data_IF_338709419261
#
_entry.id   IF_338709419261
#
_cell.length_a   1.000
_cell.length_b   1.000
_cell.length_c   1.000
_cell.angle_alpha   90.00
_cell.angle_beta   90.00
_cell.angle_gamma   90.00
#
_symmetry.space_group_name_H-M   'P 1'
#
loop_
_entity.id
_entity.type
_entity.pdbx_description
1 polymer ?
#
# COMPACT_ATOMS: atom_id res chain seq x y z
N UNK A 1 1.64 27.45 -48.36
CA UNK A 1 0.10 27.55 -47.40
C UNK A 1 -0.09 26.73 -45.99
N UNK A 2 0.73 27.07 -45.16
CA UNK A 2 1.06 25.79 -43.77
C UNK A 2 -0.22 26.07 -43.14
N UNK A 3 -0.46 25.13 -43.19
CA UNK A 3 -2.15 24.87 -42.14
C UNK A 3 -1.61 24.68 -40.89
N UNK A 4 -1.94 26.02 -39.76
CA UNK A 4 -1.39 25.27 -38.51
C UNK A 4 -2.43 24.84 -38.42
N UNK A 5 -2.46 23.69 -37.69
CA UNK A 5 -3.32 22.81 -36.87
C UNK A 5 -2.96 22.96 -35.22
N UNK A 6 -3.44 23.70 -34.72
CA UNK A 6 -3.36 23.80 -33.24
C UNK A 6 -4.38 23.09 -32.93
N UNK A 7 -4.09 21.32 -32.49
CA UNK A 7 -5.47 20.96 -31.96
C UNK A 7 -5.15 21.18 -31.03
N UNK A 8 -5.50 22.04 -30.35
CA UNK A 8 -5.92 21.81 -28.46
C UNK A 8 -6.24 20.17 -28.31
N UNK A 9 -4.95 19.35 -27.77
CA UNK A 9 -5.87 18.37 -27.10
C UNK A 9 -5.78 18.61 -26.15
N UNK A 10 -7.26 18.18 -25.50
CA UNK A 10 -7.74 17.98 -24.07
C UNK A 10 -7.00 17.36 -23.55
N UNK A 11 -6.06 17.38 -22.10
CA UNK A 11 -5.54 16.56 -21.53
C UNK A 11 -5.67 15.40 -21.29
N UNK A 12 -5.22 14.23 -21.50
CA UNK A 12 -5.99 12.36 -21.19
C UNK A 12 -5.93 12.28 -19.74
N UNK A 13 -7.73 12.10 -19.67
CA UNK A 13 -7.58 11.18 -18.08
C UNK A 13 -7.69 9.98 -18.00
N UNK A 14 -6.33 9.43 -17.77
CA UNK A 14 -6.24 7.92 -17.64
C UNK A 14 -7.48 7.48 -17.14
N UNK A 15 -7.92 7.66 -15.85
CA UNK A 15 -8.89 7.77 -15.27
C UNK A 15 -10.51 7.43 -15.92
N UNK A 16 -10.88 7.92 -17.02
CA UNK A 16 -11.45 7.86 -17.37
C UNK A 16 -11.31 6.08 -18.65
N UNK A 17 -10.32 5.67 -18.89
CA UNK A 17 -10.15 4.29 -19.25
C UNK A 17 -10.16 3.53 -18.47
N UNK A 18 -10.16 3.29 -17.20
CA UNK A 18 -10.77 1.91 -16.54
C UNK A 18 -11.64 2.44 -15.59
N UNK A 19 -12.31 0.47 -15.55
CA UNK A 19 -13.36 0.89 -14.75
C UNK A 19 -13.16 0.53 -13.22
N UNK A 20 -11.73 0.30 -12.62
CA UNK A 20 -11.40 0.61 -11.00
C UNK A 20 -10.29 1.71 -11.09
N UNK A 21 -9.74 1.44 -10.56
CA UNK A 21 -8.84 2.66 -9.87
C UNK A 21 -7.62 2.46 -8.81
N UNK A 22 -6.72 2.14 -8.96
CA UNK A 22 -5.31 1.75 -7.83
C UNK A 22 -5.75 0.21 -7.00
N UNK A 23 -5.26 0.17 -5.90
CA UNK A 23 -5.24 -0.81 -5.17
C UNK A 23 -6.63 -1.11 -4.64
N UNK A 24 -7.24 -0.23 -4.95
CA UNK A 24 -8.99 -0.52 -4.93
C UNK A 24 -9.57 -1.58 -5.81
N UNK A 25 -8.72 -2.10 -7.30
CA UNK A 25 -9.61 -3.24 -8.05
C UNK A 25 -8.68 -4.61 -7.26
N UNK A 26 -8.21 -4.69 -6.02
CA UNK A 26 -8.00 -6.11 -5.74
C UNK A 26 -8.65 -7.04 -5.26
N UNK A 27 -8.82 -7.90 -6.01
CA UNK A 27 -9.72 -8.82 -6.07
C UNK A 27 -9.72 -9.26 -4.05
N UNK A 28 -10.71 -9.50 -4.08
CA UNK A 28 -11.08 -9.39 -2.39
C UNK A 28 -10.35 -11.14 -1.58
N UNK A 29 -10.37 -10.88 -0.61
CA UNK A 29 -9.51 -12.19 0.46
C UNK A 29 -10.30 -13.47 0.03
N UNK A 30 -11.39 -13.07 -0.14
CA UNK A 30 -11.87 -14.26 -0.05
C UNK A 30 -12.00 -15.20 -1.19
N UNK A 31 -12.13 -14.71 -2.53
CA UNK A 31 -12.15 -14.92 -3.92
C UNK A 31 -10.89 -15.60 -3.98
N UNK A 32 -9.97 -14.62 -3.67
CA UNK A 32 -8.37 -14.77 -4.16
C UNK A 32 -7.78 -15.90 -3.11
N UNK A 33 -8.38 -16.48 -1.56
CA UNK A 33 -8.17 -17.89 -0.98
C UNK A 33 -8.34 -18.78 -2.30
N UNK A 34 -9.68 -18.55 -2.60
CA UNK A 34 -10.13 -19.50 -3.13
C UNK A 34 -9.66 -19.79 -4.84
N UNK A 35 -8.72 -19.03 -5.37
CA UNK A 35 -7.89 -18.83 -6.00
C UNK A 35 -6.44 -19.76 -6.18
N UNK A 36 -5.97 -19.16 -4.79
CA UNK A 36 -5.02 -19.46 -4.22
C UNK A 36 -4.94 -21.17 -3.65
N UNK A 37 -5.84 -21.91 -3.36
CA UNK A 37 -6.20 -22.78 -2.99
C UNK A 37 -6.10 -23.75 -4.01
N UNK A 38 -5.17 -24.89 -3.70
CA UNK A 38 -3.79 -26.00 -4.27
C UNK A 38 -4.43 -27.15 -3.73
N UNK A 39 -4.53 -28.08 -4.56
CA UNK A 39 -4.53 -29.80 -4.42
C UNK A 39 -2.85 -30.33 -4.54
N UNK A 40 -2.33 -29.64 -5.40
CA UNK A 40 -1.25 -29.76 -5.71
C UNK A 40 -0.17 -30.09 -4.04
N UNK A 41 0.53 -31.25 -4.30
CA UNK A 41 1.69 -31.42 -3.26
C UNK A 41 2.86 -31.01 -3.55
N UNK A 42 3.31 -29.93 -3.49
CA UNK A 42 4.91 -29.48 -4.14
C UNK A 42 5.56 -29.54 -2.76
N UNK A 43 6.39 -30.19 -3.22
CA UNK A 43 7.81 -30.57 -1.76
C UNK A 43 7.64 -28.78 -1.18
N UNK A 44 8.05 -28.72 -0.33
CA UNK A 44 8.28 -27.42 0.68
C UNK A 44 10.12 -27.49 0.51
N UNK A 45 10.18 -26.06 -0.03
CA UNK A 45 11.60 -25.67 -0.09
C UNK A 45 12.51 -25.32 1.18
N UNK A 46 13.10 -25.14 1.70
CA UNK A 46 12.98 -24.79 3.28
C UNK A 46 14.46 -23.31 2.96
N UNK A 47 14.55 -22.92 2.18
CA UNK A 47 15.25 -21.77 2.09
C UNK A 47 13.91 -20.66 1.24
N UNK A 48 12.82 -21.29 1.00
CA UNK A 48 11.38 -20.24 1.11
C UNK A 48 11.46 -19.98 2.16
N UNK A 49 11.54 -18.81 3.08
CA UNK A 49 11.30 -18.14 4.62
C UNK A 49 9.53 -17.74 4.49
N UNK A 50 9.42 -16.97 2.97
CA UNK A 50 7.97 -16.19 3.11
C UNK A 50 7.54 -16.73 1.61
N UNK A 51 5.81 -17.23 1.74
CA UNK A 51 5.46 -17.30 0.75
C UNK A 51 4.47 -16.79 0.19
N UNK A 52 3.17 -18.13 -0.11
CA UNK A 52 1.56 -17.65 -0.11
C UNK A 52 1.29 -17.62 0.69
N UNK A 53 1.44 -18.54 2.01
CA UNK A 53 0.88 -19.14 3.04
C UNK A 53 0.79 -17.71 4.33
N UNK A 54 1.56 -16.93 4.24
CA UNK A 54 2.22 -15.95 5.16
C UNK A 54 0.79 -14.67 4.99
N UNK A 55 0.47 -14.62 3.31
CA UNK A 55 0.03 -13.28 2.93
C UNK A 55 0.80 -11.89 3.41
N UNK A 56 2.32 -12.46 3.32
CA UNK A 56 2.69 -10.89 3.66
C UNK A 56 3.62 -10.24 2.31
N UNK A 57 3.94 -9.11 2.49
CA UNK A 57 4.13 -8.15 1.11
C UNK A 57 4.63 -8.65 0.13
N UNK A 58 6.23 -9.52 0.37
CA UNK A 58 6.77 -10.16 -0.95
C UNK A 58 7.38 -11.35 -0.26
N UNK A 59 7.16 -12.31 -1.58
CA UNK A 59 8.25 -13.19 -1.27
C UNK A 59 9.32 -13.22 -0.87
N UNK A 60 10.20 -14.45 -0.04
CA UNK A 60 11.49 -14.16 0.63
C UNK A 60 12.05 -15.38 0.67
N UNK A 61 13.35 -15.70 -0.21
CA UNK A 61 14.66 -16.97 -0.40
C UNK A 61 15.85 -16.60 0.31
N UNK A 62 16.11 -17.51 1.03
CA UNK A 62 17.18 -17.37 2.10
C UNK A 62 18.47 -17.69 0.99
N UNK A 63 19.46 -17.20 0.71
CA UNK A 63 20.84 -17.36 -0.10
C UNK A 63 21.58 -18.28 0.21
N UNK A 64 21.51 -18.58 2.14
CA UNK A 64 22.60 -19.47 2.69
C UNK A 64 23.38 -18.51 2.97
N UNK A 65 23.81 -17.42 2.69
CA UNK A 65 24.91 -16.73 3.19
C UNK A 65 24.88 -15.50 4.03
N UNK A 66 23.69 -15.35 4.40
CA UNK A 66 23.52 -14.42 5.46
C UNK A 66 22.26 -13.57 5.09
N UNK A 67 21.87 -13.40 3.46
CA UNK A 67 20.74 -12.71 2.95
C UNK A 67 20.23 -13.14 2.55
N UNK A 68 18.96 -12.48 2.50
CA UNK A 68 17.63 -12.99 1.70
C UNK A 68 17.44 -12.08 0.28
N UNK A 69 16.72 -12.58 -0.72
CA UNK A 69 16.15 -12.00 -1.98
C UNK A 69 14.73 -11.97 -1.25
N UNK A 70 14.04 -10.61 -1.86
CA UNK A 70 12.57 -10.30 -1.79
C UNK A 70 12.44 -10.24 -2.86
N UNK A 71 10.87 -10.45 -3.29
CA UNK A 71 10.71 -10.32 -5.07
C UNK A 71 8.81 -10.08 -4.35
N UNK A 72 8.64 -9.28 -5.25
CA UNK A 72 7.57 -8.76 -5.53
C UNK A 72 6.62 -8.00 -6.54
N UNK A 73 5.19 -8.16 -6.99
CA UNK A 73 4.74 -7.48 -8.11
C UNK A 73 3.49 -7.40 -7.71
N UNK A 74 3.50 -5.86 -7.92
CA UNK A 74 2.32 -5.16 -7.73
C UNK A 74 1.89 -4.06 -9.24
N UNK A 75 0.87 -4.17 -9.61
CA UNK A 75 0.16 -3.65 -10.72
C UNK A 75 -1.11 -2.91 -10.73
N UNK A 76 -1.81 -2.01 -11.20
CA UNK A 76 -3.18 -2.23 -11.11
C UNK A 76 -3.59 -0.75 -12.34
N UNK A 77 -4.55 -0.52 -12.28
CA UNK A 77 -5.40 0.64 -13.31
C UNK A 77 -5.40 2.15 -12.79
N UNK A 78 -5.11 3.07 -13.61
CA UNK A 78 -4.76 4.60 -13.21
C UNK A 78 -5.43 4.83 -12.09
N UNK A 79 -4.83 5.77 -11.12
CA UNK A 79 -5.00 6.15 -9.70
C UNK A 79 -5.68 7.69 -10.05
N UNK A 80 -4.53 8.63 -11.08
CA UNK A 80 -4.48 9.23 -11.23
C UNK A 80 -4.82 9.77 -12.65
N UNK A 81 -4.90 11.05 -13.16
CA UNK A 81 -5.36 11.60 -14.50
C UNK A 81 -4.26 11.63 -15.36
N UNK A 82 -3.04 11.98 -14.45
CA UNK A 82 -1.79 12.27 -15.19
C UNK A 82 -0.96 11.36 -15.44
N UNK A 83 -0.59 10.53 -16.71
CA UNK A 83 0.10 9.45 -16.63
C UNK A 83 1.28 9.54 -16.07
N UNK A 84 2.02 10.95 -16.09
CA UNK A 84 3.59 10.38 -15.14
C UNK A 84 3.31 10.22 -13.64
N UNK A 85 2.46 11.11 -13.22
CA UNK A 85 1.79 10.69 -11.98
C UNK A 85 1.39 9.41 -11.36
N UNK A 86 0.38 9.00 -12.42
CA UNK A 86 -0.30 7.42 -12.20
C UNK A 86 1.03 6.49 -12.50
N UNK A 87 2.19 6.25 -13.47
CA UNK A 87 3.82 5.65 -13.44
C UNK A 87 3.99 5.81 -12.33
N UNK A 88 4.45 7.23 -11.85
CA UNK A 88 5.07 7.28 -10.56
C UNK A 88 4.56 6.47 -9.08
N UNK A 89 3.51 6.98 -9.14
CA UNK A 89 2.39 6.17 -7.86
C UNK A 89 2.66 4.60 -7.93
N UNK A 90 2.27 4.13 -9.01
CA UNK A 90 2.28 2.79 -9.68
C UNK A 90 3.68 2.07 -9.04
N UNK A 91 4.90 2.79 -9.35
CA UNK A 91 6.02 2.27 -9.30
C UNK A 91 6.93 2.67 -7.72
N UNK A 92 5.80 3.18 -7.26
CA UNK A 92 6.11 3.75 -5.89
C UNK A 92 5.35 2.50 -4.56
N UNK A 93 4.39 2.20 -5.42
CA UNK A 93 3.71 1.43 -4.43
C UNK A 93 4.03 -0.27 -4.23
N UNK A 94 4.72 -0.60 -5.60
CA UNK A 94 5.13 -1.98 -5.76
C UNK A 94 6.49 -2.07 -5.21
N UNK A 95 7.49 -0.66 -5.16
CA UNK A 95 8.39 -1.02 -4.44
C UNK A 95 8.42 -0.54 -2.31
N UNK A 96 7.24 -0.29 -2.54
CA UNK A 96 7.16 -0.49 -1.23
C UNK A 96 7.53 -1.82 -0.14
N UNK A 97 6.85 -2.78 -0.89
CA UNK A 97 6.72 -4.12 -0.56
C UNK A 97 8.54 -4.74 0.31
N UNK A 98 9.10 -3.83 -0.85
CA UNK A 98 10.63 -4.15 -0.27
C UNK A 98 10.95 -3.84 0.86
N UNK A 99 10.88 -2.23 1.39
CA UNK A 99 10.58 -1.37 2.21
C UNK A 99 9.84 -2.15 3.91
N UNK A 100 8.59 -2.64 3.59
CA UNK A 100 7.73 -3.05 4.72
C UNK A 100 8.42 -4.32 5.41
N UNK A 101 9.34 -5.04 4.13
CA UNK A 101 9.95 -6.42 4.28
C UNK A 101 11.23 -6.09 5.43
N UNK A 102 11.82 -4.56 5.41
CA UNK A 102 13.19 -4.19 5.88
C UNK A 102 14.19 -4.12 4.82
N UNK A 103 14.13 -4.19 4.14
CA UNK A 103 14.96 -4.55 2.65
C UNK A 103 15.10 -3.26 1.93
N UNK A 104 16.32 -3.63 0.93
CA UNK A 104 16.74 -2.40 0.27
C UNK A 104 15.97 -2.78 -1.11
N UNK A 105 15.34 -1.85 -2.25
CA UNK A 105 15.17 -2.11 -3.24
C UNK A 105 16.78 -2.56 -4.50
N UNK A 106 16.54 -3.51 -5.36
CA UNK A 106 18.00 -3.79 -6.32
C UNK A 106 17.55 -3.56 -7.61
N UNK A 107 16.80 -3.26 -8.13
CA UNK A 107 16.02 -3.04 -9.77
C UNK A 107 14.73 -3.36 -9.58
N UNK A 108 14.46 -2.86 -10.68
CA UNK A 108 12.82 -3.73 -11.32
C UNK A 108 12.77 -3.73 -12.10
N UNK A 109 11.91 -4.33 -12.82
CA UNK A 109 10.94 -4.45 -14.45
C UNK A 109 9.75 -4.07 -14.16
N UNK A 110 9.23 -3.73 -15.51
CA UNK A 110 8.08 -2.90 -15.69
C UNK A 110 6.71 -4.12 -16.00
N UNK A 111 5.61 -4.27 -15.87
CA UNK A 111 4.74 -4.68 -16.41
C UNK A 111 3.51 -3.40 -17.06
N UNK A 112 3.27 -3.47 -18.17
CA UNK A 112 2.44 -2.72 -18.79
C UNK A 112 1.33 -3.10 -20.02
N UNK A 113 0.36 -2.96 -19.55
CA UNK A 113 -0.33 -3.67 -20.49
C UNK A 113 -1.37 -2.62 -20.90
N UNK A 114 -1.78 -2.22 -22.08
CA UNK A 114 -2.11 -0.81 -22.97
C UNK A 114 -2.91 -0.62 -23.97
N UNK A 115 -4.47 -0.29 -23.72
CA UNK A 115 -5.18 0.03 -25.35
C UNK A 115 -4.56 0.81 -26.28
N UNK A 116 -3.59 0.08 -27.23
CA UNK A 116 -2.92 1.11 -28.41
C UNK A 116 -3.59 1.29 -29.50
N UNK A 117 -4.99 1.13 -29.56
CA UNK A 117 -5.80 1.43 -30.35
C UNK A 117 -6.68 2.78 -29.55
N UNK A 118 -6.71 3.25 -28.58
CA UNK A 118 -7.41 4.34 -27.65
C UNK A 118 -6.39 5.12 -27.32
N UNK A 119 -5.39 4.70 -26.88
CA UNK A 119 -4.42 5.64 -26.54
C UNK A 119 -3.14 5.86 -26.65
N UNK A 120 -2.62 7.14 -27.12
CA UNK A 120 -1.27 7.27 -27.90
C UNK A 120 -0.17 6.58 -27.53
N UNK A 121 0.77 6.34 -28.17
CA UNK A 121 1.99 5.52 -27.67
C UNK A 121 3.04 6.59 -26.56
N UNK A 122 2.76 7.69 -26.76
CA UNK A 122 3.52 8.99 -26.25
C UNK A 122 3.29 9.12 -24.81
N UNK A 123 1.15 8.77 -24.50
CA UNK A 123 1.17 8.75 -23.04
C UNK A 123 1.66 7.22 -21.87
N UNK A 124 1.59 6.46 -23.19
CA UNK A 124 2.35 5.24 -22.05
C UNK A 124 3.81 5.73 -21.81
N UNK A 125 4.42 6.40 -22.79
CA UNK A 125 6.35 6.92 -22.44
C UNK A 125 6.07 7.42 -21.35
N UNK A 126 5.13 8.57 -21.27
CA UNK A 126 4.98 9.09 -19.76
C UNK A 126 4.69 8.20 -18.73
N UNK A 127 4.14 7.66 -18.56
CA UNK A 127 3.76 6.90 -17.61
C UNK A 127 4.99 5.63 -16.96
N UNK A 128 5.21 5.28 -18.02
CA UNK A 128 7.11 4.58 -17.99
C UNK A 128 8.08 5.82 -17.16
N UNK A 129 8.13 6.59 -17.91
CA UNK A 129 8.45 8.12 -17.57
C UNK A 129 8.75 8.16 -16.09
N UNK A 130 7.07 8.22 -15.39
CA UNK A 130 6.95 8.39 -13.69
C UNK A 130 7.65 6.94 -13.18
N UNK A 131 7.14 5.96 -13.86
CA UNK A 131 8.42 4.94 -13.21
C UNK A 131 9.20 4.86 -12.78
N UNK A 132 10.34 5.13 -13.98
CA UNK A 132 11.55 5.55 -13.82
C UNK A 132 12.51 6.20 -12.78
N UNK A 133 11.19 7.60 -13.15
CA UNK A 133 11.30 8.61 -11.44
C UNK A 133 11.29 8.10 -10.57
N UNK A 134 10.18 7.06 -10.19
CA UNK A 134 10.42 6.77 -8.72
C UNK A 134 11.36 5.75 -8.37
N UNK A 135 12.01 4.86 -9.37
CA UNK A 135 13.29 3.58 -9.33
C UNK A 135 14.36 4.73 -9.08
N UNK A 136 14.35 5.44 -9.72
CA UNK A 136 15.46 6.64 -9.66
C UNK A 136 15.55 7.81 -8.26
N UNK A 137 14.39 7.58 -7.74
CA UNK A 137 14.02 8.22 -6.37
C UNK A 137 14.51 7.02 -5.39
N UNK A 138 14.10 5.81 -5.81
CA UNK A 138 14.41 4.57 -4.64
C UNK A 138 16.02 4.24 -4.89
N UNK A 139 16.86 5.18 -5.71
CA UNK A 139 18.49 4.64 -6.15
C UNK A 139 18.52 3.30 -6.42
N UNK A 140 17.57 2.84 -7.67
CA UNK A 140 17.52 1.61 -8.98
C UNK A 140 17.51 2.02 -9.66
N UNK A 141 17.16 1.25 -10.83
CA UNK A 141 17.00 1.57 -12.14
C UNK A 141 16.04 0.61 -12.78
N UNK A 142 14.96 1.16 -13.77
CA UNK A 142 14.09 0.47 -14.12
C UNK A 142 14.29 -0.46 -15.18
N UNK A 143 15.00 -1.86 -15.30
CA UNK A 143 16.08 -2.11 -16.11
C UNK A 143 15.27 -3.35 -17.53
N UNK A 144 14.11 -3.26 -17.41
CA UNK A 144 13.11 -3.49 -18.54
C UNK A 144 11.96 -4.22 -18.27
N UNK A 145 11.37 -4.88 -19.02
CA UNK A 145 10.17 -5.02 -18.27
C UNK A 145 9.06 -5.91 -19.63
N UNK A 146 7.96 -6.06 -19.33
CA UNK A 146 6.86 -6.46 -20.75
C UNK A 146 5.74 -5.85 -20.68
N UNK A 147 5.25 -6.18 -22.07
CA UNK A 147 3.95 -5.30 -22.29
C UNK A 147 2.91 -6.16 -23.42
N UNK A 148 2.15 -5.96 -23.09
CA UNK A 148 0.89 -6.83 -23.95
C UNK A 148 -0.15 -5.52 -24.42
N UNK A 149 -1.09 -5.56 -25.54
CA UNK A 149 -1.87 -4.69 -25.72
C UNK A 149 -3.06 -5.15 -24.68
N UNK A 150 -3.58 -4.61 -24.23
CA UNK A 150 -4.86 -4.47 -23.02
C UNK A 150 -6.10 -3.27 -23.24
N UNK A 151 -7.14 -4.14 -22.90
CA UNK A 151 -8.46 -3.65 -23.04
C UNK A 151 -8.13 -1.84 -22.48
N UNK A 152 -7.82 -1.98 -21.01
CA UNK A 152 -7.57 -0.79 -20.59
C UNK A 152 -6.00 -0.53 -19.75
N UNK A 153 -5.89 0.25 -19.57
CA UNK A 153 -4.14 0.51 -18.81
C UNK A 153 -4.38 -0.03 -17.59
N UNK A 154 -2.90 -0.67 -17.96
CA UNK A 154 -2.57 -1.31 -16.66
C UNK A 154 -1.02 -0.71 -16.23
N UNK A 155 -0.48 -0.69 -15.20
CA UNK A 155 1.16 -0.18 -15.00
C UNK A 155 1.42 -0.66 -13.88
N UNK A 156 2.48 -1.16 -13.87
CA UNK A 156 3.54 -1.69 -12.19
C UNK A 156 4.75 -2.71 -12.47
N UNK A 157 5.31 -2.54 -11.60
CA UNK A 157 6.33 -3.26 -11.53
C UNK A 157 6.62 -4.88 -11.10
N UNK A 158 7.93 -5.59 -11.38
CA UNK A 158 7.95 -6.66 -10.65
C UNK A 158 9.58 -5.86 -9.79
N UNK A 159 9.71 -5.90 -8.60
CA UNK A 159 10.42 -5.30 -7.70
C UNK A 159 11.49 -6.51 -7.08
N UNK A 160 12.67 -6.34 -7.35
CA UNK A 160 13.50 -7.34 -6.38
C UNK A 160 14.69 -6.26 -5.45
N UNK A 161 14.46 -7.04 -3.99
CA UNK A 161 15.28 -6.30 -3.18
C UNK A 161 15.48 -7.57 -2.47
N UNK A 162 16.93 -7.13 -1.33
CA UNK A 162 17.77 -7.58 -1.09
C UNK A 162 17.75 -7.18 0.96
N UNK A 163 17.70 -8.07 1.71
CA UNK A 163 17.91 -8.18 3.34
C UNK A 163 18.81 -8.57 4.06
N UNK A 164 19.08 -8.07 5.05
CA UNK A 164 19.88 -9.24 5.77
C UNK A 164 18.88 -10.52 6.30
N UNK A 165 19.06 -11.39 6.80
CA UNK A 165 18.24 -12.40 7.34
C UNK A 165 17.58 -12.30 8.71
N UNK A 166 18.29 -11.74 9.65
CA UNK A 166 18.31 -11.34 10.52
C UNK A 166 17.48 -10.06 10.64
N UNK A 167 17.09 -9.48 9.88
CA UNK A 167 16.55 -7.76 9.50
C UNK A 167 15.49 -7.56 8.70
N UNK A 168 15.06 -9.04 8.41
CA UNK A 168 13.57 -9.82 7.41
C UNK A 168 12.41 -9.05 8.59
N UNK A 169 11.64 -8.41 8.03
CA UNK A 169 10.58 -8.00 8.88
C UNK A 169 9.10 -8.84 7.94
N UNK A 170 8.54 -9.02 8.88
CA UNK A 170 7.04 -10.07 8.15
C UNK A 170 6.14 -9.20 9.07
N UNK A 171 4.90 -9.34 8.35
CA UNK A 171 3.52 -8.91 9.02
C UNK A 171 3.26 -9.65 10.56
N UNK A 172 3.16 -11.23 10.79
CA UNK A 172 2.90 -12.06 11.50
C UNK A 172 3.77 -12.47 12.74
N UNK A 173 4.70 -11.64 13.24
CA UNK A 173 5.66 -11.83 14.17
C UNK A 173 5.76 -10.78 15.29
N UNK A 174 4.89 -9.97 15.27
CA UNK A 174 4.51 -8.97 16.46
C UNK A 174 4.01 -10.02 17.87
N UNK A 175 4.02 -9.33 19.07
CA UNK A 175 3.82 -9.64 19.93
C UNK A 175 2.69 -8.73 20.98
N UNK A 176 2.06 -9.50 21.41
CA UNK A 176 1.22 -8.67 22.91
C UNK A 176 2.27 -7.37 23.33
N UNK A 177 1.60 -5.86 23.58
CA UNK A 177 1.94 -5.35 24.42
C UNK A 177 3.04 -4.21 23.07
N UNK A 178 3.15 -4.47 21.66
CA UNK A 178 3.63 -3.54 20.77
C UNK A 178 2.80 -2.49 21.31
N UNK A 179 3.34 -1.07 20.53
CA UNK A 179 3.03 -0.31 20.20
C UNK A 179 2.70 -0.25 18.53
N UNK A 180 1.84 0.61 18.01
CA UNK A 180 1.54 0.69 16.71
C UNK A 180 1.95 1.86 16.12
N UNK A 181 1.80 2.64 14.85
CA UNK A 181 2.54 2.97 14.11
C UNK A 181 1.81 3.35 12.58
N UNK A 182 1.33 4.08 11.89
CA UNK A 182 1.31 4.39 10.47
C UNK A 182 1.93 5.94 10.32
N UNK A 183 2.86 5.42 8.90
CA UNK A 183 3.60 6.45 9.01
C UNK A 183 3.10 7.41 7.60
N UNK A 184 2.09 7.15 6.49
CA UNK A 184 1.03 7.66 5.75
C UNK A 184 0.04 8.02 6.64
N UNK A 185 -0.91 9.63 6.45
CA UNK A 185 -2.62 9.81 6.74
C UNK A 185 -3.39 8.72 5.64
N UNK A 186 -4.29 8.44 6.78
CA UNK A 186 -5.34 7.34 5.48
C UNK A 186 -6.46 9.18 4.90
N UNK A 187 -7.04 8.25 3.27
CA UNK A 187 -7.97 8.92 3.20
C UNK A 187 -7.36 8.89 1.69
N UNK A 188 -6.65 8.69 1.08
CA UNK A 188 -6.21 8.49 -0.23
C UNK A 188 -7.40 8.10 -1.45
N UNK A 189 -8.19 6.97 -0.72
CA UNK A 189 -9.78 6.62 -1.67
C UNK A 189 -10.37 6.90 -1.29
N UNK A 190 -10.87 7.91 -0.64
CA UNK A 190 -12.25 8.89 -0.41
C UNK A 190 -11.44 9.85 -1.36
N UNK A 191 -10.37 10.67 -1.58
CA UNK A 191 -10.04 11.85 -2.00
C UNK A 191 -9.67 11.80 -3.74
N UNK A 192 -9.38 9.88 -4.00
CA UNK A 192 -9.48 10.02 -5.16
C UNK A 192 -10.85 9.47 -5.64
N UNK A 193 -11.96 9.10 -5.16
CA UNK A 193 -13.29 8.96 -5.83
C UNK A 193 -13.75 10.13 -5.65
N UNK A 194 -13.49 11.04 -5.01
CA UNK A 194 -13.61 12.43 -4.96
C UNK A 194 -13.14 13.49 -6.40
N UNK A 195 -11.84 12.82 -6.83
CA UNK A 195 -11.46 13.55 -8.12
C UNK A 195 -12.25 12.73 -9.02
N UNK A 196 -12.52 11.05 -9.45
CA UNK A 196 -13.26 10.45 -9.99
C UNK A 196 -14.46 10.93 -10.43
N UNK A 197 -15.34 11.72 -9.55
CA UNK A 197 -16.89 12.35 -8.91
C UNK A 197 -16.42 13.68 -9.64
N UNK A 198 -15.27 14.53 -9.85
CA UNK A 198 -15.26 15.78 -10.05
C UNK A 198 -15.85 16.63 -8.70
N UNK A 199 -15.52 16.21 -7.71
CA UNK A 199 -16.00 16.79 -6.56
C UNK A 199 -14.69 17.45 -5.72
N UNK A 200 -13.36 17.35 -6.22
CA UNK A 200 -11.88 17.49 -5.62
C UNK A 200 -12.26 18.98 -6.13
N UNK A 201 -12.10 19.29 -4.85
CA UNK A 201 -11.12 20.66 -4.32
C UNK A 201 -9.96 21.51 -5.03
N UNK A 202 -9.97 22.25 -6.32
CA UNK A 202 -8.43 22.82 -7.02
C UNK A 202 -7.24 22.91 -6.03
N UNK A 203 -7.88 23.36 -4.29
CA UNK A 203 -6.68 23.20 -3.47
C UNK A 203 -6.02 22.15 -2.92
N UNK A 204 -7.20 20.93 -3.36
CA UNK A 204 -6.89 19.50 -2.75
C UNK A 204 -6.34 19.08 -3.68
N UNK A 205 -6.02 19.00 -4.76
CA UNK A 205 -5.94 18.67 -6.29
C UNK A 205 -4.26 17.36 -5.90
N UNK A 206 -3.61 18.41 -5.09
CA UNK A 206 -2.36 17.11 -5.32
C UNK A 206 -1.88 16.51 -3.70
N UNK A 207 -3.04 16.50 -2.53
CA UNK A 207 -2.93 15.92 -1.53
C UNK A 207 -2.47 14.88 -1.89
N UNK A 208 -3.78 13.68 -2.50
CA UNK A 208 -3.72 12.15 -2.20
C UNK A 208 -2.85 12.03 -3.12
N UNK A 209 -1.99 12.45 -4.27
CA UNK A 209 -1.50 12.41 -5.51
C UNK A 209 0.09 12.51 -4.59
N UNK A 210 0.32 13.32 -3.93
CA UNK A 210 1.71 13.27 -2.86
C UNK A 210 1.91 12.87 -2.15
N UNK A 211 1.11 12.26 -0.97
CA UNK A 211 0.91 11.02 -0.24
C UNK A 211 1.12 9.58 -0.91
N UNK A 212 0.73 9.67 -2.23
CA UNK A 212 1.39 8.21 -2.97
C UNK A 212 2.39 8.25 -3.64
N UNK A 213 2.63 9.20 -3.82
CA UNK A 213 4.24 9.34 -4.13
C UNK A 213 5.27 9.52 -3.22
N UNK A 214 4.97 9.74 -1.86
CA UNK A 214 6.10 9.27 -1.00
C UNK A 214 6.59 8.00 -0.70
N UNK A 215 8.06 7.51 -0.99
CA UNK A 215 8.56 6.52 -0.55
C UNK A 215 8.35 6.08 0.63
N UNK A 216 8.40 4.53 0.94
CA UNK A 216 8.20 4.03 2.40
C UNK A 216 10.02 3.86 2.73
N UNK A 217 10.87 4.71 2.13
CA UNK A 217 12.56 4.36 2.60
C UNK A 217 12.74 3.67 4.38
N UNK A 218 11.75 4.70 5.13
CA UNK A 218 12.12 4.47 6.45
C UNK A 218 12.13 3.28 6.60
N UNK A 219 11.08 2.24 6.18
CA UNK A 219 11.27 0.80 6.46
C UNK A 219 11.95 0.01 6.77
N UNK A 220 13.44 0.78 5.96
CA UNK A 220 14.43 -0.03 5.70
C UNK A 220 15.74 0.67 6.64
N UNK A 221 15.17 1.90 7.38
CA UNK A 221 16.12 1.96 8.70
C UNK A 221 15.27 1.64 9.48
N UNK A 222 14.11 1.58 10.23
CA UNK A 222 13.49 0.87 11.04
C UNK A 222 13.37 -0.36 11.42
N UNK A 223 13.69 -1.19 10.11
CA UNK A 223 13.86 -2.66 10.10
C UNK A 223 15.54 -3.00 11.23
N UNK A 224 16.18 -2.47 11.26
CA UNK A 224 16.97 -2.47 12.06
C UNK A 224 17.43 -2.48 13.12
N UNK A 225 15.87 -1.69 14.16
CA UNK A 225 15.99 -1.49 15.04
C UNK A 225 15.34 -2.61 15.81
N UNK A 226 16.11 -3.43 16.96
CA UNK A 226 16.00 -4.71 17.43
C UNK A 226 14.55 -4.94 17.67
N UNK A 227 13.77 -4.03 18.48
CA UNK A 227 12.31 -3.87 19.01
C UNK A 227 11.31 -3.77 17.87
N UNK A 228 11.30 -3.61 16.71
CA UNK A 228 10.73 -3.22 15.78
C UNK A 228 9.98 -4.83 15.15
N UNK A 229 9.04 -5.49 15.38
CA UNK A 229 8.69 -7.05 15.32
C UNK A 229 7.84 -7.13 14.01
N UNK A 230 7.25 -6.50 13.46
CA UNK A 230 6.43 -6.66 12.79
C UNK A 230 6.05 -4.98 11.61
N UNK A 231 6.20 -5.12 10.40
CA UNK A 231 6.12 -4.09 9.33
C UNK A 231 5.10 -4.81 8.08
N UNK A 232 4.47 -3.82 7.49
CA UNK A 232 3.55 -4.29 6.52
C UNK A 232 3.54 -3.26 5.78
N UNK A 233 3.18 -2.41 4.74
CA UNK A 233 2.63 -1.34 4.07
C UNK A 233 0.94 -1.32 4.07
N UNK A 234 0.02 -0.30 4.23
CA UNK A 234 -1.54 -0.27 4.29
C UNK A 234 -1.66 -0.30 2.73
N UNK A 235 -2.44 -0.98 2.18
CA UNK A 235 -3.20 -0.46 0.52
C UNK A 235 -4.61 -0.86 0.51
N UNK A 236 -4.71 -1.85 -0.62
CA UNK A 236 -6.25 -1.99 -0.86
C UNK A 236 -7.08 -2.58 0.17
N UNK A 237 -6.34 -3.28 1.18
CA UNK A 237 -7.37 -3.74 2.35
C UNK A 237 -7.68 -2.99 3.36
N UNK A 238 -7.10 -1.19 3.54
CA UNK A 238 -7.45 -0.29 4.42
C UNK A 238 -6.73 -0.73 5.26
N UNK A 239 -6.66 0.30 6.60
CA UNK A 239 -5.72 -0.05 7.76
C UNK A 239 -6.62 -1.41 8.52
N UNK A 240 -8.11 -1.90 8.70
CA UNK A 240 -8.64 -2.43 9.32
C UNK A 240 -7.61 -4.01 8.76
N UNK A 241 -7.84 -3.73 7.26
CA UNK A 241 -7.32 -5.69 6.88
C UNK A 241 -6.26 -5.39 6.48
N UNK A 242 -4.89 -4.62 6.63
CA UNK A 242 -3.76 -5.24 7.25
C UNK A 242 -3.85 -5.35 8.46
N UNK A 243 -4.09 -4.54 9.40
CA UNK A 243 -4.32 -4.79 11.12
C UNK A 243 -4.56 -6.02 11.42
N UNK A 244 -5.40 -6.53 10.93
CA UNK A 244 -6.50 -7.24 10.86
C UNK A 244 -5.16 -9.02 10.77
N UNK A 245 -4.63 -9.31 9.42
CA UNK A 245 -3.17 -9.86 8.85
C UNK A 245 -2.36 -9.89 9.82
N UNK A 246 -1.64 -8.98 10.48
CA UNK A 246 -0.71 -8.21 11.49
C UNK A 246 -1.58 -9.22 12.84
N UNK A 247 -2.70 -9.25 13.46
CA UNK A 247 -3.43 -9.76 14.37
C UNK A 247 -3.45 -11.32 14.26
N UNK A 248 -3.79 -11.50 13.15
CA UNK A 248 -3.96 -13.06 12.99
C UNK A 248 -2.87 -14.04 12.92
N UNK A 249 -2.58 -13.41 12.14
CA UNK A 249 -0.44 -13.50 11.71
C UNK A 249 0.34 -13.93 13.15
N UNK A 250 0.32 -12.81 13.89
CA UNK A 250 0.77 -13.00 15.38
C UNK A 250 0.14 -13.81 16.51
N UNK A 251 -1.23 -13.91 16.03
CA UNK A 251 -1.72 -14.47 17.26
C UNK A 251 -2.55 -13.63 18.13
N UNK A 252 -2.34 -11.99 18.26
CA UNK A 252 -2.83 -11.18 18.91
C UNK A 252 -4.25 -10.85 18.45
N UNK A 253 -4.43 -9.41 19.40
CA UNK A 253 -5.65 -8.43 19.42
C UNK A 253 -4.90 -7.22 18.80
N UNK A 254 -5.90 -5.91 18.44
CA UNK A 254 -5.30 -4.25 18.52
C UNK A 254 -6.37 -3.70 19.23
N UNK A 255 -6.00 -2.36 20.15
CA UNK A 255 -6.82 -1.33 20.04
C UNK A 255 -6.72 -0.52 19.19
N UNK A 256 -6.89 0.54 18.36
CA UNK A 256 -6.56 1.12 17.88
C UNK A 256 -7.19 2.97 18.33
N UNK A 257 -6.09 3.69 18.20
CA UNK A 257 -6.56 5.37 19.29
C UNK A 257 -7.59 6.22 18.03
N UNK A 258 -9.02 6.17 17.95
CA UNK A 258 -9.41 6.83 16.71
C UNK A 258 -8.54 8.14 16.49
N UNK A 259 -8.70 9.19 17.71
CA UNK A 259 -7.98 10.34 17.52
C UNK A 259 -6.52 10.60 16.90
N UNK A 260 -5.96 9.50 17.11
CA UNK A 260 -4.13 9.60 17.13
C UNK A 260 -3.87 8.74 15.26
N UNK A 261 -5.09 8.19 14.91
CA UNK A 261 -5.03 7.98 13.28
C UNK A 261 -4.55 9.03 12.65
N UNK A 262 -3.61 9.44 11.16
CA UNK A 262 -3.59 10.74 10.65
C UNK A 262 -4.51 10.44 10.14
N UNK A 263 -4.85 11.51 9.08
CA UNK A 263 -5.91 11.95 8.08
C UNK A 263 -5.50 12.92 7.19
N UNK A 264 -5.75 12.55 5.76
CA UNK A 264 -5.62 14.06 5.03
C UNK A 264 -6.49 14.76 5.57
N UNK A 265 -5.94 16.21 5.99
CA UNK A 265 -7.16 17.45 6.08
C UNK A 265 -8.49 16.96 6.06
N UNK A 266 -8.50 16.93 4.43
CA UNK A 266 -9.79 17.79 4.05
C UNK A 266 -10.75 16.16 3.89
N UNK A 267 -10.34 14.63 4.35
CA UNK A 267 -11.22 13.56 4.02
C UNK A 267 -12.47 13.74 4.79
N UNK A 268 -12.85 14.22 5.88
CA UNK A 268 -13.93 14.22 6.29
C UNK A 268 -15.26 15.07 5.33
N UNK A 269 -14.82 16.22 5.05
CA UNK A 269 -15.68 17.12 4.04
C UNK A 269 -16.25 15.98 2.81
N UNK A 270 -14.90 15.36 2.85
CA UNK A 270 -15.61 14.25 1.49
C UNK A 270 -16.31 13.43 2.04
N UNK A 271 -16.14 12.55 2.47
CA UNK A 271 -17.20 12.22 3.42
C UNK A 271 -18.60 12.25 3.16
N UNK A 272 -18.97 13.84 3.92
CA UNK A 272 -19.85 14.48 4.03
C UNK A 272 -20.63 14.75 2.81
N UNK A 273 -19.49 14.93 1.82
CA UNK A 273 -19.71 14.97 -0.06
C UNK A 273 -20.43 13.68 -0.51
N UNK A 274 -20.42 12.53 -0.03
CA UNK A 274 -20.91 11.00 -0.52
C UNK A 274 -19.39 10.33 -0.65
N UNK A 275 -18.29 10.91 -1.21
CA UNK A 275 -17.26 10.40 -1.92
C UNK A 275 -16.60 9.40 -1.11
N UNK A 276 -17.35 8.22 -1.40
CA UNK A 276 -17.01 6.97 -0.53
C UNK A 276 -16.59 5.89 -1.89
N UNK A 277 -15.33 5.06 -1.98
CA UNK A 277 -15.26 4.09 -2.59
C UNK A 277 -15.71 2.97 -2.39
N UNK A 278 -15.87 2.45 -3.67
CA UNK A 278 -16.94 1.10 -3.94
C UNK A 278 -15.64 -0.02 -3.22
N UNK A 279 -14.36 0.12 -2.76
CA UNK A 279 -13.85 -0.47 -2.41
C UNK A 279 -14.08 -0.69 -0.51
N UNK A 280 -14.33 0.53 0.19
CA UNK A 280 -14.78 0.64 1.57
C UNK A 280 -15.58 -0.60 1.54
N UNK A 281 -17.04 -0.40 1.56
CA UNK A 281 -17.67 -1.94 1.98
C UNK A 281 -17.50 -3.19 1.65
N UNK A 282 -16.71 -3.52 0.42
CA UNK A 282 -16.19 -4.57 -0.10
C UNK A 282 -15.19 -5.29 1.30
N UNK A 283 -13.89 -3.78 1.49
CA UNK A 283 -13.02 -4.35 2.13
C UNK A 283 -14.26 -4.89 3.32
N UNK A 284 -14.64 -3.85 4.70
CA UNK A 284 -15.57 -4.30 5.34
C UNK A 284 -16.48 -5.32 5.69
N UNK A 285 -17.23 -6.06 4.12
CA UNK A 285 -18.25 -6.71 4.24
C UNK A 285 -17.14 -8.47 4.42
N UNK A 286 -15.72 -8.23 4.00
CA UNK A 286 -14.66 -9.64 3.84
C UNK A 286 -14.64 -9.92 4.89
N UNK A 287 -14.45 -8.83 6.12
CA UNK A 287 -13.45 -8.89 7.42
C UNK A 287 -14.43 -8.49 8.57
N UNK A 288 -15.39 -7.66 8.26
CA UNK A 288 -15.92 -6.72 9.42
C UNK A 288 -16.71 -7.46 10.46
N UNK A 289 -16.99 -8.74 10.09
CA UNK A 289 -17.17 -9.53 11.31
C UNK A 289 -16.21 -10.10 12.44
N UNK A 290 -14.93 -9.74 12.39
CA UNK A 290 -14.28 -9.72 13.31
C UNK A 290 -13.53 -8.96 13.92
N UNK A 291 -13.97 -7.65 13.53
CA UNK A 291 -13.92 -5.98 14.42
C UNK A 291 -15.11 -6.36 15.32
N UNK A 292 -14.51 -5.35 16.27
CA UNK A 292 -15.56 -5.03 17.69
C UNK A 292 -16.55 -3.89 16.63
N UNK A 293 -17.99 -3.38 17.02
CA UNK A 293 -18.70 -2.96 16.30
C UNK A 293 -18.20 -1.49 16.12
N UNK A 294 -18.41 -1.24 14.41
CA UNK A 294 -17.60 0.10 14.19
C UNK A 294 -18.55 1.10 13.91
N UNK A 295 -18.80 2.51 14.03
CA UNK A 295 -19.96 3.46 13.39
C UNK A 295 -19.44 3.92 11.91
N UNK A 296 -20.19 4.69 10.87
CA UNK A 296 -20.00 4.42 9.92
C UNK A 296 -19.53 5.39 8.99
N UNK A 297 -19.01 6.27 10.08
CA UNK A 297 -17.74 6.96 9.74
C UNK A 297 -16.06 6.47 9.91
N UNK A 298 -16.16 5.83 10.91
CA UNK A 298 -15.16 4.38 11.28
C UNK A 298 -14.69 3.66 9.92
N UNK A 299 -15.77 3.16 10.33
CA UNK A 299 -15.56 1.99 8.64
C UNK A 299 -15.40 2.75 7.76
N UNK A 300 -15.95 3.46 7.07
CA UNK A 300 -15.66 4.68 6.07
C UNK A 300 -14.29 4.99 5.92
N UNK A 301 -13.48 5.69 7.08
CA UNK A 301 -12.45 6.10 7.72
C UNK A 301 -10.78 4.92 7.18
N UNK A 302 -11.34 3.49 7.94
CA UNK A 302 -10.59 2.83 8.45
C UNK A 302 -10.30 1.27 7.50
N UNK A 303 -11.60 1.32 6.68
CA UNK A 303 -11.58 0.42 6.09
C UNK A 303 -11.65 0.70 4.29
N UNK A 304 -10.91 2.07 4.06
CA UNK A 304 -10.87 3.10 3.22
C UNK A 304 -9.96 2.27 2.62
N UNK A 305 -9.71 2.03 0.87
CA UNK A 305 -8.46 1.27 -0.05
C UNK A 305 -7.31 2.80 -0.05
N UNK A 306 -6.58 2.18 0.55
CA UNK A 306 -5.08 2.97 0.46
C UNK A 306 -4.52 2.77 -0.79
N UNK A 307 -3.74 3.40 -1.59
CA UNK A 307 -2.85 3.36 -2.88
C UNK A 307 -1.35 3.62 -2.38
N UNK A 308 -0.61 2.94 -2.49
CA UNK A 308 0.92 3.25 -2.17
C UNK A 308 0.68 4.08 -0.49
N UNK A 309 -0.15 3.48 0.27
CA UNK A 309 -0.13 3.82 1.72
C UNK A 309 1.07 3.75 2.55
N UNK A 310 1.06 4.21 3.81
CA UNK A 310 1.97 3.73 4.83
C UNK A 310 2.46 2.84 5.55
N UNK A 311 3.57 2.36 6.42
CA UNK A 311 3.79 1.34 6.58
C UNK A 311 3.09 1.70 8.30
N UNK A 312 2.12 0.21 8.31
CA UNK A 312 2.08 -0.10 9.95
C UNK A 312 3.10 -0.92 10.27
N UNK A 313 3.69 -0.84 11.59
CA UNK A 313 4.80 -0.73 12.19
C UNK A 313 4.38 -1.34 13.51
N UNK A 314 5.13 -2.23 14.23
CA UNK A 314 4.21 -2.82 15.91
C UNK A 314 5.60 -2.76 15.84
N UNK A 315 6.03 -2.21 17.19
CA UNK A 315 7.73 -2.03 18.31
C UNK A 315 6.89 -2.46 19.90
N UNK A 316 8.03 -2.86 20.25
CA UNK A 316 8.61 -2.84 22.23
C UNK A 316 8.24 -1.94 22.72
N UNK A 317 7.37 -1.65 23.46
CA UNK A 317 7.41 0.26 23.98
C UNK A 317 8.71 0.40 24.68
N UNK A 318 9.61 -0.26 24.75
CA UNK A 318 10.42 0.46 25.28
C UNK A 318 11.83 0.62 23.93
N UNK A 319 11.60 0.44 22.75
CA UNK A 319 12.00 0.81 21.34
C UNK A 319 11.27 2.12 20.67
N UNK A 320 9.97 2.29 21.24
CA UNK A 320 9.32 3.44 20.95
C UNK A 320 9.80 4.82 20.68
N UNK A 321 10.78 5.34 21.45
CA UNK A 321 10.73 6.62 21.66
C UNK A 321 12.49 6.92 20.23
N UNK A 322 12.76 5.67 20.15
CA UNK A 322 14.05 5.34 19.01
C UNK A 322 13.10 5.72 18.10
N UNK A 323 11.91 4.81 17.76
CA UNK A 323 11.58 4.33 16.60
C UNK A 323 11.45 5.81 16.00
N UNK A 324 10.26 6.66 17.25
CA UNK A 324 9.63 8.09 17.12
C UNK A 324 11.14 8.92 16.50
N UNK A 325 11.85 8.51 17.14
CA UNK A 325 13.04 9.35 16.63
C UNK A 325 13.55 9.77 14.82
N UNK A 326 13.12 8.24 14.59
CA UNK A 326 13.60 7.74 12.89
C UNK A 326 12.88 8.40 12.29
N UNK A 327 11.52 8.15 12.63
CA UNK A 327 10.23 8.77 11.92
C UNK A 327 10.19 10.27 11.64
N UNK A 328 10.04 10.82 13.12
CA UNK A 328 10.29 12.47 12.43
C UNK A 328 11.80 13.05 11.60
N UNK A 329 12.80 12.08 11.68
CA UNK A 329 14.15 12.92 11.54
C UNK A 329 13.42 12.54 9.67
N UNK A 330 12.82 11.49 8.93
CA UNK A 330 12.10 10.66 7.80
C UNK A 330 11.47 11.97 7.46
N UNK A 331 10.77 12.84 8.57
CA UNK A 331 9.38 13.56 8.01
C UNK A 331 7.82 12.78 7.45
N UNK A 332 7.82 11.75 8.42
CA UNK A 332 6.48 10.86 8.17
C UNK A 332 5.94 11.21 10.03
N UNK A 333 4.52 10.79 9.72
CA UNK A 333 3.63 10.93 11.21
C UNK A 333 4.44 9.88 12.21
N UNK A 334 5.16 10.31 13.37
CA UNK A 334 5.69 9.35 14.34
C UNK A 334 4.81 9.52 15.76
N UNK A 335 3.67 9.56 15.78
CA UNK A 335 2.75 8.94 16.50
C UNK A 335 2.24 7.82 16.54
N UNK A 336 1.99 7.56 18.42
CA UNK A 336 1.62 5.60 18.32
C UNK A 336 -0.18 5.96 17.88
N UNK A 337 -0.66 5.01 17.06
CA UNK A 337 -1.96 4.95 16.75
C UNK A 337 -2.32 4.12 17.55
N UNK A 338 -2.09 3.35 18.43
CA UNK A 338 -2.75 2.16 19.25
C UNK A 338 -1.62 1.14 19.88
N UNK A 339 -1.93 -0.09 20.04
CA UNK A 339 -1.43 -0.73 20.95
C UNK A 339 -1.97 -2.61 20.58
N UNK A 340 -1.21 -3.28 20.52
CA UNK A 340 -1.18 -5.09 20.56
C UNK A 340 -1.57 -5.17 21.82
N UNK A 341 -2.59 -6.20 21.79
CA UNK A 341 -2.99 -6.70 23.33
C UNK A 341 -3.02 -8.20 22.98
N UNK A 342 -3.06 -9.00 24.50
CA UNK A 342 -2.89 -10.67 24.00
C UNK A 342 -4.46 -10.78 23.42
N UNK A 343 -4.77 -11.83 22.91
CA UNK A 343 -5.92 -12.23 22.15
C UNK A 343 -6.80 -12.34 23.28
N UNK A 344 -7.72 -12.19 23.01
CA UNK A 344 -9.23 -12.35 24.21
C UNK A 344 -10.42 -12.17 23.54
N UNK A 345 -11.53 -13.01 23.78
CA UNK A 345 -12.91 -12.35 22.81
C UNK A 345 -13.27 -13.05 21.83
N UNK A 346 -14.27 -12.05 21.02
CA UNK A 346 -14.84 -12.55 19.91
C UNK A 346 -14.11 -12.02 19.05
N UNK A 347 -13.52 -10.29 18.34
CA UNK A 347 -13.13 -9.52 18.40
C UNK A 347 -11.81 -9.56 17.95
N UNK A 348 -10.84 -9.06 17.34
CA UNK A 348 -9.81 -9.05 16.76
C UNK A 348 -9.14 -7.48 17.29
N UNK A 349 -9.82 -6.55 16.54
CA UNK A 349 -9.85 -4.83 16.45
C UNK A 349 -10.58 -4.78 17.28
N UNK A 350 -10.36 -3.82 18.16
CA UNK A 350 -11.42 -2.37 18.91
C UNK A 350 -10.79 -1.27 18.61
N UNK A 351 -11.68 -0.52 18.24
CA UNK A 351 -11.49 1.00 17.69
C UNK A 351 -12.02 1.97 18.67
N UNK A 352 -11.29 2.68 20.08
CA UNK A 352 -11.39 3.83 20.78
C UNK A 352 -11.11 5.04 20.59
N UNK A 353 -12.24 6.24 20.98
CA UNK A 353 -12.38 7.43 20.75
C UNK A 353 -11.46 8.35 21.04
N UNK A 354 -11.26 8.24 22.75
CA UNK A 354 -10.27 8.61 23.28
C UNK A 354 -9.28 7.82 23.86
N UNK A 355 -7.88 8.32 24.30
CA UNK A 355 -7.02 7.56 25.11
C UNK A 355 -7.05 7.72 26.20
N UNK A 356 -8.03 6.72 27.34
CA UNK A 356 -7.53 7.00 28.57
C UNK A 356 -6.84 7.08 29.48
#
# INVERSE_FOLDING_TARGET
>A
VQKNNSSTHSAVRLTEYSHGAGCGCKISPEVLDTILASSLQIPADANLLVGNSSKDDAAAYDLGNGQVILSTTDFFMPIADDPFDFGRIAATNAISDIYAMGGKPLMAIAILGWPVNLLPAEVAQQVVDGGRQACAEAGILLAGGHSIDSPEPIFGLAVTGLVAKDKLKQNNTATAGCKLYLTKPLGVGILTTAQKQKKLRAEDEFLARDVMCMMNKVGAEVSLLDGVEAITDVTGFGLMGHLLEVCEGSGVNAVIYESAVPLLPPVKDYIAMGCLPGGTMRNFDSYGDKLAPLTDEQKTLFCDPQTSGGLLIAVQPENAAELESILQKAGVHAQSIGELVPAAGEFRIEVISDVK
#
